data_IF_312996040075
#
_entry.id   IF_312996040075
#
_cell.length_a   1.000
_cell.length_b   1.000
_cell.length_c   1.000
_cell.angle_alpha   90.00
_cell.angle_beta   90.00
_cell.angle_gamma   90.00
#
_symmetry.space_group_name_H-M   'P 1'
#
loop_
_entity.id
_entity.type
_entity.pdbx_description
1 polymer ?
#
# COMPACT_ATOMS: atom_id res chain seq x y z
N UNK A 1 -6.38 9.24 -0.86
CA UNK A 1 -6.37 10.81 -0.39
C UNK A 1 -4.79 11.76 -1.27
N UNK A 2 -5.17 13.29 -0.79
CA UNK A 2 -3.92 14.05 -1.14
C UNK A 2 -3.12 13.86 -0.04
N UNK A 3 -1.58 13.86 -0.80
CA UNK A 3 -0.84 13.46 0.66
C UNK A 3 0.83 14.80 0.05
N UNK A 4 0.90 15.28 1.53
CA UNK A 4 2.14 16.02 1.74
C UNK A 4 2.94 16.05 2.66
N UNK A 5 2.74 18.00 3.54
CA UNK A 5 2.79 17.88 4.79
C UNK A 5 2.12 17.52 5.68
N UNK A 6 0.83 16.87 5.47
CA UNK A 6 -0.41 16.55 6.72
C UNK A 6 -0.26 14.82 5.49
N UNK A 7 -0.54 13.76 6.27
CA UNK A 7 -0.88 12.68 5.62
C UNK A 7 -2.18 12.84 4.82
N UNK A 8 -2.92 13.43 5.14
CA UNK A 8 -4.26 13.70 4.16
C UNK A 8 -4.59 15.27 4.36
N UNK A 9 -3.55 15.21 3.28
CA UNK A 9 -3.16 17.04 2.87
C UNK A 9 -4.21 17.65 2.06
N UNK A 10 -4.21 18.71 2.72
CA UNK A 10 -5.80 19.75 1.63
C UNK A 10 -5.57 19.54 0.19
N UNK A 11 -6.77 19.38 -0.48
CA UNK A 11 -6.90 19.42 -1.78
C UNK A 11 -8.35 19.56 -2.30
N UNK A 12 -8.23 20.20 -3.86
CA UNK A 12 -9.65 20.74 -3.88
C UNK A 12 -10.27 19.81 -4.53
N UNK A 13 -9.68 18.33 -4.29
CA UNK A 13 -11.05 17.15 -5.14
C UNK A 13 -11.29 17.26 -6.46
N UNK A 14 -10.70 17.95 -7.14
CA UNK A 14 -10.67 18.89 -8.65
C UNK A 14 -10.43 17.71 -9.36
N UNK A 15 -10.26 18.19 -10.95
CA UNK A 15 -9.16 17.32 -12.26
C UNK A 15 -8.34 17.22 -11.64
N UNK A 16 -6.88 16.51 -11.52
CA UNK A 16 -5.64 15.87 -10.98
C UNK A 16 -5.15 16.67 -11.79
N UNK A 17 -3.83 17.60 -11.51
CA UNK A 17 -3.18 18.63 -12.01
C UNK A 17 -2.00 17.83 -11.55
N UNK A 18 -0.52 18.34 -13.11
CA UNK A 18 1.05 18.23 -12.48
C UNK A 18 1.19 18.86 -11.56
N UNK A 19 1.93 18.09 -10.51
CA UNK A 19 2.65 18.53 -9.29
C UNK A 19 1.79 18.13 -7.87
N UNK A 20 0.49 17.27 -8.04
CA UNK A 20 -0.46 17.20 -7.23
C UNK A 20 0.16 15.69 -6.82
N UNK A 21 0.19 15.10 -5.81
CA UNK A 21 0.75 13.57 -4.70
C UNK A 21 -0.41 13.29 -4.33
N UNK A 22 -1.04 11.84 -4.73
CA UNK A 22 -2.12 11.06 -3.91
C UNK A 22 -2.08 9.85 -3.63
N UNK A 23 -2.72 9.28 -2.93
CA UNK A 23 -2.74 7.47 -2.50
C UNK A 23 -3.60 7.29 -3.28
N UNK A 24 -3.39 6.23 -4.29
CA UNK A 24 -3.76 5.18 -4.71
C UNK A 24 -4.01 3.83 -3.68
N UNK A 25 -5.03 3.31 -3.05
CA UNK A 25 -5.38 2.79 -1.89
C UNK A 25 -6.47 1.79 -1.93
N UNK A 26 -6.84 0.98 -3.35
CA UNK A 26 -7.62 0.01 -3.13
C UNK A 26 -7.47 -1.34 -2.22
N UNK A 27 -8.98 -1.42 -1.79
CA UNK A 27 -9.17 -2.13 -0.47
C UNK A 27 -10.51 -3.23 -0.49
N UNK A 28 -9.90 -4.66 0.08
CA UNK A 28 -11.15 -5.56 0.34
C UNK A 28 -10.85 -6.38 1.72
N UNK A 29 -12.32 -6.32 2.29
CA UNK A 29 -12.37 -6.43 3.43
C UNK A 29 -13.52 -7.46 3.70
N UNK A 30 -13.60 -8.45 4.00
CA UNK A 30 -14.20 -9.90 4.35
C UNK A 30 -14.71 -10.31 5.74
N UNK A 31 -15.71 -9.31 6.59
CA UNK A 31 -15.97 -9.76 7.51
C UNK A 31 -16.47 -11.53 7.84
N UNK A 32 -16.53 -11.76 9.15
CA UNK A 32 -17.36 -13.06 8.91
C UNK A 32 -18.66 -13.00 8.47
N UNK A 33 -18.97 -14.29 8.20
CA UNK A 33 -20.88 -14.01 7.58
C UNK A 33 -20.72 -13.56 6.32
N UNK A 34 -19.92 -13.02 5.35
CA UNK A 34 -19.99 -12.51 4.37
C UNK A 34 -20.36 -13.38 2.93
N UNK A 35 -21.12 -13.13 1.96
CA UNK A 35 -21.86 -13.83 1.50
C UNK A 35 -20.63 -14.32 -0.05
N UNK A 36 -20.67 -15.18 0.71
CA UNK A 36 -19.06 -15.35 -0.18
C UNK A 36 -18.30 -17.19 0.27
N UNK A 37 -17.58 -17.63 -0.25
CA UNK A 37 -16.49 -19.18 0.33
C UNK A 37 -16.05 -18.52 2.17
N UNK A 38 -16.59 -19.63 2.70
CA UNK A 38 -15.90 -19.48 4.17
C UNK A 38 -14.42 -18.62 4.39
N UNK A 39 -13.40 -19.73 3.43
CA UNK A 39 -12.17 -19.53 3.47
C UNK A 39 -11.60 -17.98 3.10
N UNK A 40 -12.37 -16.83 2.92
CA UNK A 40 -12.33 -15.58 2.68
C UNK A 40 -12.59 -14.85 3.77
N UNK A 41 -13.20 -15.37 4.69
CA UNK A 41 -13.75 -14.87 6.26
C UNK A 41 -12.54 -13.99 6.79
N UNK A 42 -12.66 -13.20 7.25
CA UNK A 42 -11.53 -12.38 8.32
C UNK A 42 -10.24 -12.10 7.47
N UNK A 43 -10.46 -11.73 6.37
CA UNK A 43 -9.36 -11.56 5.50
C UNK A 43 -9.53 -10.05 5.16
N UNK A 44 -8.57 -9.02 5.51
CA UNK A 44 -8.99 -7.74 5.10
C UNK A 44 -7.44 -7.65 4.34
N UNK A 45 -7.28 -6.71 2.95
CA UNK A 45 -6.06 -6.47 1.65
C UNK A 45 -6.52 -5.21 1.32
N UNK A 46 -5.09 -4.60 1.89
CA UNK A 46 -5.38 -3.15 0.58
C UNK A 46 -3.58 -2.86 0.33
N UNK A 47 -3.77 -2.22 -0.84
CA UNK A 47 -2.28 -1.99 -1.61
C UNK A 47 -2.48 -0.69 -1.78
N UNK A 48 -1.56 -0.01 -1.30
CA UNK A 48 -1.04 1.38 -1.68
C UNK A 48 -0.41 2.15 -2.08
N UNK A 49 -0.38 3.03 -2.77
CA UNK A 49 0.87 3.73 -3.68
C UNK A 49 0.79 5.25 -3.24
N UNK A 50 2.01 5.81 -3.42
CA UNK A 50 2.14 7.33 -3.35
C UNK A 50 2.25 7.73 -5.08
N UNK A 51 1.44 8.53 -5.66
CA UNK A 51 1.52 8.96 -6.52
C UNK A 51 1.69 10.54 -6.70
N UNK A 52 2.80 10.84 -7.90
CA UNK A 52 2.66 11.69 -8.46
C UNK A 52 2.06 12.27 -9.67
N UNK A 53 1.60 13.12 -9.91
CA UNK A 53 0.54 13.55 -11.43
C UNK A 53 1.99 14.23 -11.74
N UNK A 54 1.98 14.33 -13.15
CA UNK A 54 3.42 14.62 -14.35
C UNK A 54 2.21 14.76 -15.47
N UNK A 55 2.62 15.69 -16.16
CA UNK A 55 2.23 16.71 -17.13
C UNK A 55 2.06 15.54 -18.14
N UNK A 56 2.37 14.27 -18.48
CA UNK A 56 2.16 13.51 -19.39
C UNK A 56 1.41 12.15 -18.71
N UNK A 57 1.27 11.83 -17.29
CA UNK A 57 0.77 11.13 -16.78
C UNK A 57 1.37 11.10 -15.04
N UNK A 58 2.22 9.83 -15.03
CA UNK A 58 2.17 9.98 -13.34
C UNK A 58 3.28 9.10 -13.00
N UNK A 59 3.78 9.14 -11.75
CA UNK A 59 4.97 8.89 -11.39
C UNK A 59 4.89 8.28 -9.98
N UNK A 60 4.90 6.87 -9.76
CA UNK A 60 4.74 6.38 -8.52
C UNK A 60 6.27 6.24 -7.71
N UNK A 61 5.56 7.02 -6.78
CA UNK A 61 6.83 7.42 -4.99
C UNK A 61 6.99 6.51 -5.23
N UNK A 62 6.37 5.48 -4.27
CA UNK A 62 6.39 4.00 -3.49
C UNK A 62 6.81 2.59 -4.61
N UNK A 63 7.05 2.68 -5.61
CA UNK A 63 7.16 1.51 -6.56
C UNK A 63 8.60 0.47 -5.98
N UNK A 64 9.50 1.18 -5.21
CA UNK A 64 10.23 0.40 -4.61
C UNK A 64 10.00 -0.86 -3.90
N UNK A 65 8.84 -1.21 -3.21
CA UNK A 65 8.15 -2.03 -2.40
C UNK A 65 7.51 -3.19 -3.76
N UNK A 66 7.81 -3.97 -2.94
CA UNK A 66 6.92 -5.25 -3.27
C UNK A 66 5.69 -5.23 -3.46
N UNK A 67 4.58 -5.31 -4.39
CA UNK A 67 3.33 -5.96 -4.69
C UNK A 67 2.63 -6.88 -5.05
N UNK A 68 3.41 -7.75 -5.78
CA UNK A 68 2.99 -9.01 -6.18
C UNK A 68 3.77 -9.91 -5.60
N UNK A 69 2.08 -11.23 -5.35
CA UNK A 69 2.90 -12.24 -3.92
C UNK A 69 3.92 -12.51 -4.38
N UNK A 70 4.82 -13.18 -5.19
CA UNK A 70 5.61 -13.65 -5.40
C UNK A 70 7.04 -12.79 -5.17
N UNK A 71 6.68 -11.40 -5.35
CA UNK A 71 7.99 -10.48 -4.96
C UNK A 71 7.83 -10.47 -3.20
N UNK A 72 6.83 -10.31 -3.24
CA UNK A 72 6.30 -10.37 -1.25
C UNK A 72 7.28 -11.39 -0.92
N UNK A 73 6.45 -12.78 -1.03
CA UNK A 73 7.33 -13.79 -0.66
C UNK A 73 8.89 -14.29 -0.81
N UNK A 74 8.93 -13.73 -1.85
CA UNK A 74 10.87 -13.55 -1.81
C UNK A 74 11.46 -12.70 -0.98
N UNK A 75 11.07 -10.97 -0.59
CA UNK A 75 11.15 -10.81 0.51
C UNK A 75 11.36 -11.07 1.43
N UNK A 76 9.86 -11.72 1.93
CA UNK A 76 9.59 -12.64 3.36
C UNK A 76 10.88 -13.23 4.08
N UNK A 77 11.23 -13.89 2.53
CA UNK A 77 12.58 -14.76 2.64
C UNK A 77 13.86 -14.63 2.99
N UNK A 78 13.83 -13.28 3.04
CA UNK A 78 15.64 -12.20 3.29
C UNK A 78 15.40 -12.33 5.01
N UNK A 79 16.37 -12.76 5.55
CA UNK A 79 17.29 -12.80 6.59
C UNK A 79 16.41 -11.51 7.42
N UNK A 80 15.95 -11.18 8.42
CA UNK A 80 15.52 -10.24 8.92
C UNK A 80 16.69 -9.87 9.67
N UNK A 81 16.89 -8.45 9.93
CA UNK A 81 17.92 -7.63 10.46
C UNK A 81 18.23 -8.18 11.90
N UNK A 82 16.70 -8.18 12.67
CA UNK A 82 16.61 -8.89 13.86
C UNK A 82 17.32 -10.81 14.11
N UNK A 83 17.53 -10.55 13.00
CA UNK A 83 18.35 -12.12 13.54
C UNK A 83 19.82 -12.44 14.21
N UNK A 84 20.33 -11.23 13.56
CA UNK A 84 22.01 -10.83 14.16
C UNK A 84 21.79 -10.07 15.36
N UNK A 85 20.71 -10.10 15.75
CA UNK A 85 20.54 -8.69 16.76
C UNK A 85 20.94 -9.19 18.39
N UNK A 86 20.48 -10.23 17.91
CA UNK A 86 20.75 -10.99 19.90
C UNK A 86 19.13 -10.79 20.49
N UNK A 87 18.36 -10.11 19.74
CA UNK A 87 16.70 -9.88 20.26
C UNK A 87 16.14 -11.04 19.99
N UNK A 88 16.36 -11.52 21.34
CA UNK A 88 15.16 -13.04 21.34
C UNK A 88 13.90 -12.53 20.35
N UNK A 89 12.94 -13.21 19.53
CA UNK A 89 11.96 -12.85 19.68
C UNK A 89 11.00 -13.91 20.51
N UNK A 90 10.58 -13.04 21.46
CA UNK A 90 9.69 -13.73 22.77
C UNK A 90 8.50 -14.36 22.01
#
# INVERSE_FOLDING_TARGET
HYLGLDVHDMGNYGPLAPGNVITVEPGIYISADSPCDRKWWGIGIRIEDDILITTTGHKNLSEKLPVKPEEVEKAMEQPSILNNSGLKNE
#
